data_IF_370880840991
#
_entry.id   IF_370880840991
#
_cell.length_a   1.000
_cell.length_b   1.000
_cell.length_c   1.000
_cell.angle_alpha   90.00
_cell.angle_beta   90.00
_cell.angle_gamma   90.00
#
_symmetry.space_group_name_H-M   'P 1'
#
loop_
_entity.id
_entity.type
_entity.pdbx_description
1 polymer ?
#
# COMPACT_ATOMS: atom_id res chain seq x y z
N UNK A 1 29.59 29.72 19.23
CA UNK A 1 28.15 30.22 19.37
C UNK A 1 27.43 29.45 18.17
N UNK A 2 26.84 28.48 19.05
CA UNK A 2 26.16 27.38 18.39
C UNK A 2 25.16 27.28 17.88
N UNK A 3 24.53 27.01 17.22
CA UNK A 3 23.20 27.16 16.50
C UNK A 3 22.36 26.03 16.81
N UNK A 4 20.56 26.40 17.56
CA UNK A 4 19.98 25.10 18.00
C UNK A 4 19.45 24.33 16.35
N UNK A 5 19.56 23.72 16.62
CA UNK A 5 18.93 22.11 15.66
C UNK A 5 18.06 22.14 15.78
N UNK A 6 16.75 22.29 15.51
CA UNK A 6 15.27 22.16 15.62
C UNK A 6 14.69 20.80 14.86
N UNK A 7 14.25 20.21 15.70
CA UNK A 7 14.66 18.38 15.52
C UNK A 7 12.80 19.08 15.54
N UNK A 8 12.35 18.64 14.51
CA UNK A 8 10.47 18.05 14.11
C UNK A 8 10.55 16.83 14.45
N UNK A 9 9.96 16.80 15.57
CA UNK A 9 9.22 15.37 16.24
C UNK A 9 8.21 14.95 15.58
N UNK A 10 7.93 14.72 14.62
CA UNK A 10 6.96 13.41 14.03
C UNK A 10 6.82 12.15 14.97
N UNK A 11 5.95 12.26 15.85
CA UNK A 11 5.96 11.29 17.29
C UNK A 11 4.56 10.12 16.00
N UNK A 12 5.07 9.43 15.58
CA UNK A 12 4.41 7.95 15.62
C UNK A 12 4.67 7.12 16.53
N UNK A 13 3.78 7.00 17.24
CA UNK A 13 3.31 5.61 18.40
C UNK A 13 3.60 4.47 17.81
N UNK A 14 4.21 3.88 17.50
CA UNK A 14 4.32 2.38 17.70
C UNK A 14 4.21 1.60 18.45
N UNK A 15 3.19 1.23 19.39
CA UNK A 15 3.71 0.55 20.33
C UNK A 15 4.66 -1.19 20.09
N UNK A 16 5.54 -1.19 20.06
CA UNK A 16 6.53 -2.35 19.95
C UNK A 16 5.75 -2.69 20.98
N UNK A 17 4.60 -3.79 20.69
CA UNK A 17 4.76 -5.07 21.50
C UNK A 17 5.61 -6.13 21.18
N UNK A 18 6.63 -6.35 21.90
CA UNK A 18 7.16 -7.51 21.71
C UNK A 18 6.46 -8.81 21.86
N UNK A 19 5.84 -9.52 20.60
CA UNK A 19 5.62 -11.13 21.18
C UNK A 19 6.47 -11.61 20.54
N UNK A 20 6.67 -12.35 21.38
CA UNK A 20 8.10 -13.63 21.17
C UNK A 20 7.22 -14.81 21.10
N UNK A 21 6.51 -15.11 19.50
CA UNK A 21 6.02 -16.40 19.26
C UNK A 21 6.90 -17.47 18.76
N UNK A 22 6.37 -18.32 19.23
CA UNK A 22 7.46 -19.73 18.79
C UNK A 22 7.23 -20.10 17.49
N UNK A 23 8.04 -20.33 17.04
CA UNK A 23 8.42 -20.56 15.83
C UNK A 23 7.78 -22.30 15.11
N UNK A 24 6.01 -22.30 14.75
CA UNK A 24 5.79 -22.88 14.08
C UNK A 24 5.89 -23.31 12.83
N UNK A 25 6.74 -24.62 12.47
CA UNK A 25 7.03 -25.27 11.53
C UNK A 25 6.03 -25.50 10.95
N UNK A 26 6.04 -24.51 9.68
CA UNK A 26 4.93 -25.01 8.39
C UNK A 26 5.46 -25.86 7.54
N UNK A 27 4.85 -26.80 7.70
CA UNK A 27 5.09 -28.02 6.54
C UNK A 27 4.95 -27.35 5.03
N UNK A 28 5.62 -27.27 4.27
CA UNK A 28 5.62 -27.28 2.90
C UNK A 28 5.06 -27.95 2.22
N UNK A 29 3.26 -27.81 2.31
CA UNK A 29 2.32 -28.17 1.31
C UNK A 29 1.85 -27.22 0.39
N UNK A 30 1.93 -27.34 -0.52
CA UNK A 30 1.82 -26.12 -1.85
C UNK A 30 0.36 -26.34 -2.10
N UNK A 31 -0.16 -24.96 -1.30
CA UNK A 31 -1.74 -24.46 -1.38
C UNK A 31 -2.37 -24.18 -2.79
N UNK A 32 -1.53 -24.55 -3.58
CA UNK A 32 -2.45 -24.59 -4.96
C UNK A 32 -3.16 -25.85 -5.20
N UNK A 33 -3.01 -26.92 -4.98
CA UNK A 33 -3.61 -27.86 -5.13
C UNK A 33 -4.60 -28.29 -4.89
N UNK A 34 -5.39 -27.62 -4.46
CA UNK A 34 -7.27 -27.87 -4.43
C UNK A 34 -8.46 -26.61 -4.69
N UNK A 35 -8.24 -26.59 -6.04
CA UNK A 35 -10.04 -25.81 -5.89
C UNK A 35 -11.42 -26.60 -5.72
N UNK A 36 -10.99 -26.48 -4.41
CA UNK A 36 -12.27 -27.07 -3.38
C UNK A 36 -12.93 -25.88 -3.63
N UNK A 37 -14.67 -25.79 -4.22
CA UNK A 37 -15.32 -24.56 -3.84
C UNK A 37 -15.32 -24.43 -2.47
N UNK A 38 -14.93 -23.56 -2.03
CA UNK A 38 -14.76 -22.87 -0.57
C UNK A 38 -16.41 -22.63 -0.80
N UNK A 39 -16.81 -23.07 0.90
CA UNK A 39 -17.97 -22.26 0.84
C UNK A 39 -17.81 -20.91 1.24
N UNK A 40 -18.36 -19.60 1.31
CA UNK A 40 -17.42 -18.39 1.56
C UNK A 40 -17.72 -18.26 3.17
N UNK A 41 -16.77 -18.02 4.21
CA UNK A 41 -16.85 -17.60 5.38
C UNK A 41 -18.03 -17.02 5.46
N UNK A 42 -18.55 -17.42 6.91
CA UNK A 42 -19.24 -16.43 7.31
C UNK A 42 -19.15 -14.81 7.54
N UNK A 43 -20.07 -14.08 7.14
CA UNK A 43 -20.02 -12.94 7.72
C UNK A 43 -19.59 -12.74 8.97
N UNK A 44 -18.38 -11.91 9.64
CA UNK A 44 -17.74 -11.41 10.93
C UNK A 44 -18.94 -10.34 11.34
N UNK A 45 -19.55 -10.76 12.14
CA UNK A 45 -20.20 -9.76 13.40
C UNK A 45 -19.44 -9.28 14.24
N UNK A 46 -19.54 -7.59 13.93
CA UNK A 46 -19.04 -6.96 14.82
C UNK A 46 -19.78 -6.46 15.80
N UNK A 47 -19.61 -6.01 17.24
CA UNK A 47 -20.14 -5.14 17.88
C UNK A 47 -19.22 -4.37 18.30
N UNK A 48 -19.43 -2.87 18.57
CA UNK A 48 -18.72 -1.96 18.72
C UNK A 48 -18.46 -0.38 18.07
N UNK A 49 -17.81 0.44 18.53
CA UNK A 49 -17.91 1.33 17.48
C UNK A 49 -16.77 0.97 15.90
N UNK A 50 -17.06 1.45 15.38
CA UNK A 50 -16.98 2.12 13.86
C UNK A 50 -14.99 2.27 14.01
N UNK A 51 -14.42 1.46 13.38
CA UNK A 51 -12.96 1.99 13.39
C UNK A 51 -12.37 2.82 13.09
N UNK A 52 -13.43 4.13 12.45
CA UNK A 52 -12.84 5.21 11.96
C UNK A 52 -14.10 6.07 13.01
N UNK A 53 -14.40 5.89 14.05
CA UNK A 53 -15.08 6.45 15.15
C UNK A 53 -14.46 7.94 15.11
N UNK A 54 -13.35 8.07 15.89
CA UNK A 54 -13.08 9.32 16.02
C UNK A 54 -13.05 10.66 14.68
N UNK A 55 -12.81 9.59 13.33
CA UNK A 55 -12.64 10.46 12.15
C UNK A 55 -14.02 10.89 12.26
N UNK A 56 -15.14 10.25 12.20
CA UNK A 56 -16.44 10.39 12.06
C UNK A 56 -17.00 11.30 12.97
N UNK A 57 -16.64 11.46 14.18
CA UNK A 57 -16.85 12.46 15.20
C UNK A 57 -16.47 13.92 14.83
N UNK A 58 -15.21 13.68 13.94
CA UNK A 58 -14.70 15.24 13.29
C UNK A 58 -15.44 15.24 12.33
N UNK A 59 -15.48 14.52 11.24
CA UNK A 59 -16.50 14.96 10.14
C UNK A 59 -18.09 15.42 10.44
N UNK A 60 -18.54 14.65 11.20
CA UNK A 60 -19.88 15.32 11.60
C UNK A 60 -19.91 16.71 12.46
N UNK A 61 -18.87 16.80 13.51
CA UNK A 61 -18.78 17.99 14.28
C UNK A 61 -18.62 19.04 13.24
N UNK A 62 -17.47 18.88 12.03
CA UNK A 62 -17.25 20.03 10.87
C UNK A 62 -18.55 20.23 9.79
N UNK A 63 -19.59 19.97 10.12
CA UNK A 63 -20.76 19.88 9.29
C UNK A 63 -20.53 18.96 7.83
N UNK A 64 -19.50 18.30 7.75
CA UNK A 64 -19.16 17.72 6.35
C UNK A 64 -20.10 16.42 5.84
N UNK A 65 -20.33 16.01 6.93
CA UNK A 65 -20.80 14.24 6.88
C UNK A 65 -21.66 13.73 7.91
N UNK A 66 -23.14 14.19 7.73
CA UNK A 66 -24.53 13.73 8.52
C UNK A 66 -24.52 14.60 9.39
N UNK A 67 -26.15 14.23 10.13
CA UNK A 67 -26.67 14.87 11.00
C UNK A 67 -25.53 14.73 12.34
N UNK A 68 -25.60 13.89 12.74
CA UNK A 68 -24.89 13.22 14.49
C UNK A 68 -23.78 12.11 14.39
N UNK A 69 -23.53 11.90 14.73
CA UNK A 69 -22.75 10.38 15.14
C UNK A 69 -23.87 9.20 15.00
N UNK A 70 -24.27 9.16 15.79
CA UNK A 70 -25.77 7.90 16.36
C UNK A 70 -26.11 7.94 14.87
N UNK A 71 -27.18 8.49 14.12
CA UNK A 71 -27.41 8.35 12.53
C UNK A 71 -26.02 8.19 11.45
N UNK A 72 -24.84 7.56 11.51
CA UNK A 72 -23.87 8.35 10.35
C UNK A 72 -24.06 7.08 9.80
N UNK A 73 -23.88 5.35 9.97
CA UNK A 73 -24.13 4.43 9.21
C UNK A 73 -22.92 3.94 8.98
N UNK A 74 -21.94 3.96 9.10
CA UNK A 74 -20.71 4.01 8.80
C UNK A 74 -20.35 2.60 7.76
N UNK A 75 -20.76 2.09 8.07
CA UNK A 75 -20.62 0.81 6.54
C UNK A 75 -21.99 0.70 5.33
N UNK A 76 -22.31 2.01 5.23
CA UNK A 76 -23.36 2.00 4.51
C UNK A 76 -22.14 2.72 3.00
N UNK A 77 -22.40 2.68 1.67
CA UNK A 77 -21.35 3.18 0.51
C UNK A 77 -22.02 4.69 0.61
N UNK A 78 -21.06 4.96 0.31
CA UNK A 78 -20.73 6.80 -0.28
C UNK A 78 -21.30 6.80 -1.70
N UNK A 79 -22.47 7.97 -1.71
CA UNK A 79 -23.03 8.50 -3.00
C UNK A 79 -22.32 9.61 -3.83
N UNK A 80 -22.06 9.43 -5.08
CA UNK A 80 -21.24 11.08 -5.23
C UNK A 80 -21.91 12.18 -5.22
N UNK A 81 -23.35 12.50 -4.88
CA UNK A 81 -23.82 13.66 -3.87
C UNK A 81 -23.11 13.72 -2.37
N UNK A 82 -23.09 12.67 -1.60
CA UNK A 82 -22.66 13.00 -0.02
C UNK A 82 -21.01 13.37 -0.45
N UNK A 83 -20.25 12.85 -1.28
CA UNK A 83 -19.03 12.85 -1.39
C UNK A 83 -18.56 14.62 -2.03
N UNK A 84 -19.60 15.00 -2.75
CA UNK A 84 -19.66 16.27 -3.83
C UNK A 84 -19.79 17.29 -2.29
N UNK A 85 -21.03 17.40 -1.66
CA UNK A 85 -21.36 17.67 -0.74
C UNK A 85 -19.99 17.97 0.49
N UNK A 86 -19.67 17.01 0.87
CA UNK A 86 -18.47 17.21 1.63
C UNK A 86 -17.36 17.57 1.62
N UNK A 87 -17.25 17.83 0.21
CA UNK A 87 -15.98 18.09 -0.50
C UNK A 87 -16.19 19.80 -0.69
N UNK A 88 -17.37 20.34 -0.99
CA UNK A 88 -18.07 21.50 -1.02
C UNK A 88 -17.87 22.37 0.18
N UNK A 89 -18.42 21.50 1.34
CA UNK A 89 -18.17 22.12 2.77
C UNK A 89 -17.08 22.15 3.43
N UNK A 90 -15.76 21.17 2.80
CA UNK A 90 -14.32 21.96 2.94
C UNK A 90 -13.89 23.14 2.44
N UNK A 91 -15.25 24.09 1.50
CA UNK A 91 -14.74 24.92 0.92
C UNK A 91 -13.61 24.50 -0.10
N UNK A 92 -13.42 23.75 -0.78
CA UNK A 92 -13.10 23.19 -2.13
C UNK A 92 -14.19 22.91 -2.86
N UNK A 93 -12.89 23.09 -4.06
CA UNK A 93 -13.74 23.49 -5.79
C UNK A 93 -14.31 22.05 -6.06
N UNK A 94 -15.46 21.62 -6.47
CA UNK A 94 -15.92 20.32 -6.96
C UNK A 94 -17.23 20.69 -8.21
N UNK A 95 -16.85 19.96 -9.14
CA UNK A 95 -18.01 20.03 -9.92
C UNK A 95 -19.52 19.24 -9.73
N UNK A 96 -20.86 19.50 -9.33
CA UNK A 96 -21.72 18.86 -9.16
C UNK A 96 -21.52 17.32 -10.21
N UNK A 97 -22.07 16.13 -9.56
CA UNK A 97 -22.10 15.02 -10.24
C UNK A 97 -23.57 14.66 -11.55
N UNK A 98 -22.94 14.63 -12.49
CA UNK A 98 -24.01 14.11 -13.64
C UNK A 98 -24.74 13.12 -13.12
N UNK A 99 -24.85 11.67 -12.32
CA UNK A 99 -25.25 11.02 -11.39
C UNK A 99 -24.83 10.83 -9.76
N UNK A 100 -25.63 11.88 -9.24
CA UNK A 100 -25.58 12.02 -7.71
C UNK A 100 -26.02 10.53 -6.61
N UNK A 101 -26.70 9.52 -7.34
CA UNK A 101 -26.60 8.95 -6.56
C UNK A 101 -25.66 7.26 -6.82
N UNK A 102 -25.20 7.57 -7.55
CA UNK A 102 -24.09 6.46 -8.28
C UNK A 102 -23.64 6.43 -7.28
N UNK A 103 -22.51 5.41 -6.80
CA UNK A 103 -22.23 4.90 -5.78
C UNK A 103 -20.58 4.89 -5.87
N UNK A 104 -20.02 5.77 -5.24
CA UNK A 104 -18.20 5.99 -5.15
C UNK A 104 -17.44 4.59 -5.17
N UNK A 105 -16.21 4.53 -6.14
CA UNK A 105 -15.48 3.39 -5.83
C UNK A 105 -14.30 3.86 -4.87
N UNK A 106 -13.51 3.34 -4.36
CA UNK A 106 -12.42 3.87 -3.25
C UNK A 106 -11.39 4.25 -4.47
N UNK A 107 -10.99 4.26 -5.85
CA UNK A 107 -10.22 5.13 -6.66
C UNK A 107 -10.94 6.19 -7.24
N UNK A 108 -12.20 6.20 -6.93
CA UNK A 108 -12.75 7.52 -7.31
C UNK A 108 -12.40 8.88 -6.21
N UNK A 109 -12.95 7.75 -5.06
CA UNK A 109 -12.90 8.38 -3.91
C UNK A 109 -11.26 9.19 -3.32
N UNK A 110 -10.34 8.44 -3.71
CA UNK A 110 -8.89 9.28 -3.76
C UNK A 110 -8.37 9.94 -5.19
N UNK A 111 -9.41 9.87 -6.05
CA UNK A 111 -9.06 10.79 -7.19
C UNK A 111 -9.34 11.92 -6.99
N UNK A 112 -10.92 11.69 -6.03
CA UNK A 112 -11.57 13.28 -6.08
C UNK A 112 -10.83 13.95 -4.95
N UNK A 113 -10.62 13.43 -4.23
CA UNK A 113 -9.92 14.12 -2.66
C UNK A 113 -8.29 14.56 -3.17
N UNK A 114 -7.86 13.67 -3.97
CA UNK A 114 -6.31 14.39 -4.42
C UNK A 114 -6.57 15.83 -5.47
N UNK A 115 -8.10 15.99 -6.49
CA UNK A 115 -8.30 16.99 -6.63
C UNK A 115 -8.44 18.02 -5.91
N UNK A 116 -9.47 17.31 -5.03
CA UNK A 116 -10.01 18.93 -3.83
C UNK A 116 -8.46 19.46 -3.33
N UNK A 117 -7.30 18.30 -3.13
CA UNK A 117 -5.78 19.08 -2.65
C UNK A 117 -5.24 19.71 -3.50
N UNK A 118 -5.68 19.84 -4.65
CA UNK A 118 -5.11 20.58 -6.29
C UNK A 118 -3.80 19.73 -6.75
N UNK A 119 -3.68 18.50 -6.08
CA UNK A 119 -2.61 17.66 -6.87
C UNK A 119 -2.52 16.60 -8.36
N UNK A 120 -4.01 17.32 -8.72
CA UNK A 120 -4.23 16.57 -9.77
C UNK A 120 -2.74 16.24 -10.97
N UNK A 121 -2.45 17.42 -10.93
CA UNK A 121 -0.93 17.59 -12.02
C UNK A 121 -0.05 16.85 -11.26
N UNK A 122 0.31 16.93 -10.56
CA UNK A 122 1.51 16.01 -9.97
C UNK A 122 1.06 14.83 -10.10
N UNK A 123 0.02 13.93 -9.59
CA UNK A 123 -0.71 12.77 -10.02
C UNK A 123 -0.47 12.25 -11.21
N UNK A 124 -0.92 13.41 -12.47
CA UNK A 124 -0.62 13.13 -13.96
C UNK A 124 0.99 13.04 -14.47
N UNK A 125 1.53 13.57 -13.73
CA UNK A 125 3.17 13.54 -13.81
C UNK A 125 4.12 12.32 -13.40
N UNK A 126 3.90 11.19 -12.64
CA UNK A 126 3.56 10.36 -11.93
C UNK A 126 3.68 9.38 -13.25
N UNK A 127 2.30 9.32 -13.99
CA UNK A 127 1.86 8.24 -14.19
C UNK A 127 2.47 8.63 -15.95
N UNK A 128 2.68 10.31 -16.12
CA UNK A 128 3.87 10.25 -17.63
C UNK A 128 5.36 9.67 -17.06
N UNK A 129 5.57 10.39 -16.28
CA UNK A 129 7.14 9.52 -16.02
C UNK A 129 6.98 8.33 -15.88
N UNK A 130 6.27 7.42 -15.41
CA UNK A 130 6.26 5.68 -15.71
C UNK A 130 6.32 5.23 -17.27
N UNK A 131 5.28 6.29 -17.98
CA UNK A 131 4.87 5.92 -19.06
C UNK A 131 5.98 6.26 -19.72
N UNK A 132 6.58 7.53 -19.59
CA UNK A 132 8.17 8.01 -20.71
C UNK A 132 9.14 6.37 -20.26
N UNK A 133 9.23 6.32 -19.47
CA UNK A 133 10.20 4.78 -19.39
C UNK A 133 9.59 3.53 -19.85
N UNK A 134 8.48 3.70 -20.24
CA UNK A 134 8.17 2.20 -21.08
C UNK A 134 7.29 1.72 -20.33
N UNK A 135 6.65 1.84 -19.21
CA UNK A 135 6.34 1.17 -18.17
C UNK A 135 4.81 1.25 -18.39
N UNK A 136 4.02 0.30 -17.83
CA UNK A 136 2.29 0.22 -18.18
C UNK A 136 1.38 0.93 -17.45
N UNK A 137 1.34 1.89 -16.65
CA UNK A 137 1.17 2.35 -15.45
C UNK A 137 -0.24 2.45 -16.05
N UNK A 138 -1.25 1.92 -14.86
CA UNK A 138 -2.88 2.19 -14.33
C UNK A 138 -2.72 3.44 -14.43
N UNK A 139 -4.80 4.09 -14.86
CA UNK A 139 -5.12 5.28 -14.65
C UNK A 139 -5.01 6.28 -13.09
N UNK A 140 -4.98 5.02 -12.38
CA UNK A 140 -5.10 5.54 -10.51
C UNK A 140 -3.74 5.19 -10.06
N UNK A 141 -2.59 4.93 -11.01
CA UNK A 141 -1.33 4.88 -10.19
C UNK A 141 -0.93 6.40 -10.10
N UNK A 142 -1.17 7.51 -10.23
CA UNK A 142 -0.46 8.81 -9.89
C UNK A 142 -1.80 9.25 -8.62
N UNK A 143 -2.71 9.18 -9.32
CA UNK A 143 -3.73 9.79 -7.71
C UNK A 143 -3.61 8.13 -6.60
N UNK A 144 -3.67 7.14 -6.86
CA UNK A 144 -3.57 6.72 -5.28
C UNK A 144 -1.88 6.77 -4.41
N UNK A 145 -1.07 7.15 -5.75
CA UNK A 145 0.24 7.14 -4.58
C UNK A 145 0.25 8.69 -4.25
N UNK A 146 -0.68 9.67 -4.87
CA UNK A 146 -0.75 10.91 -4.12
C UNK A 146 -1.67 11.11 -2.98
N UNK A 147 -2.77 10.11 -3.17
CA UNK A 147 -3.56 10.08 -1.70
C UNK A 147 -2.43 9.46 -0.44
N UNK A 148 -1.77 8.29 -0.94
CA UNK A 148 -1.05 7.54 0.29
C UNK A 148 0.16 8.66 1.13
N UNK A 149 0.53 9.68 -0.32
CA UNK A 149 1.64 10.23 0.14
C UNK A 149 1.10 11.52 1.25
N UNK A 150 -0.31 11.72 0.90
CA UNK A 150 -0.85 12.63 1.67
C UNK A 150 -1.88 12.56 3.14
N UNK A 151 -1.15 10.90 3.21
CA UNK A 151 -2.38 10.23 4.38
C UNK A 151 -3.28 9.81 4.34
N UNK A 152 -4.00 10.15 3.29
CA UNK A 152 -5.51 9.29 3.44
C UNK A 152 -5.90 8.05 3.20
N UNK A 153 -5.11 7.44 3.30
CA UNK A 153 -5.34 5.74 3.51
C UNK A 153 -4.38 5.49 4.50
N UNK A 154 -5.39 4.02 5.34
CA UNK A 154 -4.55 3.65 6.17
C UNK A 154 -5.40 1.90 6.33
N UNK A 155 -4.21 1.14 6.69
CA UNK A 155 -5.02 -0.34 7.20
C UNK A 155 -6.16 -0.14 7.84
N UNK A 156 -7.27 -0.80 8.28
CA UNK A 156 -8.18 -1.45 9.29
C UNK A 156 -6.94 -2.36 10.34
N UNK A 157 -7.83 -1.81 12.02
CA UNK A 157 -7.14 -2.29 12.69
C UNK A 157 -6.88 -4.25 12.78
N UNK A 158 -5.67 -4.91 13.47
CA UNK A 158 -5.60 -6.12 13.14
C UNK A 158 -6.70 -7.46 13.21
N UNK A 159 -7.08 -8.35 12.56
CA UNK A 159 -8.22 -8.53 12.83
C UNK A 159 -9.62 -8.35 12.03
N UNK A 160 -9.32 -7.14 11.46
CA UNK A 160 -10.57 -6.69 10.43
C UNK A 160 -10.34 -6.41 9.36
N UNK A 161 -9.39 -7.02 8.63
CA UNK A 161 -8.33 -7.30 7.39
C UNK A 161 -9.92 -7.36 6.19
N UNK A 162 -10.90 -7.92 6.45
CA UNK A 162 -11.94 -8.08 5.47
C UNK A 162 -12.81 -6.84 5.15
N UNK A 163 -12.59 -5.87 6.40
CA UNK A 163 -13.28 -4.57 6.03
C UNK A 163 -12.69 -3.74 4.56
N UNK A 164 -11.32 -3.95 4.34
CA UNK A 164 -10.35 -3.22 3.60
C UNK A 164 -11.15 -3.82 2.25
N UNK A 165 -10.71 -2.04 1.43
CA UNK A 165 -11.44 -2.66 0.02
C UNK A 165 -10.10 -2.13 -1.17
N UNK A 166 -10.46 -3.02 -2.08
CA UNK A 166 -9.63 -2.63 -3.37
C UNK A 166 -10.03 -1.63 -3.75
N UNK A 167 -9.31 -0.70 -4.63
CA UNK A 167 -9.53 0.19 -5.72
C UNK A 167 -10.79 0.12 -6.29
N UNK A 168 -11.37 -1.00 -6.74
CA UNK A 168 -12.66 -1.06 -7.80
C UNK A 168 -13.93 -1.18 -6.76
N UNK A 169 -13.61 -1.40 -5.63
CA UNK A 169 -15.10 -1.66 -4.45
C UNK A 169 -15.53 -0.33 -4.02
N UNK A 170 -17.09 -0.55 -3.48
CA UNK A 170 -17.63 0.80 -3.20
C UNK A 170 -17.19 1.48 -2.01
N UNK A 171 -16.43 2.65 -2.11
CA UNK A 171 -15.94 3.23 -0.94
C UNK A 171 -17.42 3.24 0.65
N UNK A 172 -16.84 2.98 1.25
CA UNK A 172 -18.04 3.27 2.78
C UNK A 172 -17.79 4.23 3.41
N UNK A 173 -18.89 4.88 3.95
CA UNK A 173 -19.15 6.59 4.35
C UNK A 173 -18.25 6.39 5.70
N UNK A 174 -17.57 5.58 6.16
CA UNK A 174 -16.75 5.15 7.24
C UNK A 174 -14.89 5.56 6.66
N UNK A 175 -14.38 5.11 4.99
CA UNK A 175 -13.55 5.01 4.07
C UNK A 175 -13.44 6.67 4.12
N UNK A 176 -14.49 7.52 3.62
CA UNK A 176 -14.73 8.96 3.17
C UNK A 176 -14.67 9.70 4.71
N UNK A 177 -15.08 9.66 5.92
CA UNK A 177 -15.05 10.04 7.09
C UNK A 177 -13.47 10.33 7.07
N UNK A 178 -12.43 8.87 7.18
CA UNK A 178 -11.56 9.03 7.38
C UNK A 178 -10.40 9.76 6.58
N UNK A 179 -11.00 9.84 5.22
CA UNK A 179 -9.93 10.83 4.60
C UNK A 179 -10.29 12.30 4.47
N UNK A 180 -11.68 12.45 4.43
CA UNK A 180 -11.96 13.97 4.47
C UNK A 180 -11.49 14.39 6.14
N UNK A 181 -11.48 14.07 7.28
CA UNK A 181 -10.84 14.31 8.28
C UNK A 181 -9.58 14.49 8.21
N UNK A 182 -8.85 13.82 7.19
CA UNK A 182 -7.50 14.15 7.11
C UNK A 182 -7.07 15.25 6.45
N UNK A 183 -7.76 14.78 5.23
CA UNK A 183 -7.22 16.26 4.26
C UNK A 183 -7.87 17.54 4.88
N UNK A 184 -8.93 17.98 5.64
CA UNK A 184 -9.48 19.07 6.79
C UNK A 184 -8.25 19.14 7.47
N UNK A 185 -7.23 18.54 8.09
CA UNK A 185 -6.56 18.76 8.97
C UNK A 185 -5.29 19.28 7.87
N UNK A 186 -4.99 18.79 6.69
CA UNK A 186 -3.84 18.92 5.81
C UNK A 186 -3.75 20.87 5.75
N UNK A 187 -2.87 21.11 5.92
CA UNK A 187 -1.89 22.47 5.72
C UNK A 187 -1.65 22.50 4.71
N UNK A 188 -1.24 24.27 4.16
CA UNK A 188 -0.60 24.00 3.00
C UNK A 188 1.11 23.53 2.79
N UNK A 189 1.61 23.65 3.47
CA UNK A 189 2.86 23.38 3.78
C UNK A 189 3.16 21.62 3.16
N UNK A 190 1.98 21.08 4.21
CA UNK A 190 2.12 19.50 3.55
C UNK A 190 1.61 19.11 2.69
N UNK A 191 0.74 19.84 1.07
CA UNK A 191 0.21 20.01 0.09
C UNK A 191 1.38 20.10 -0.43
N UNK A 192 1.98 21.09 -0.23
CA UNK A 192 3.51 21.89 -0.99
C UNK A 192 4.16 20.38 -1.11
N UNK A 193 4.69 20.04 0.38
CA UNK A 193 5.72 18.80 0.49
C UNK A 193 5.45 17.87 -0.34
N UNK A 194 4.15 17.67 -0.59
CA UNK A 194 3.50 16.17 -1.14
C UNK A 194 4.23 16.31 -2.86
N UNK A 195 3.89 17.93 -3.31
CA UNK A 195 4.36 18.87 -4.52
C UNK A 195 5.72 18.27 -4.83
N UNK A 196 6.50 18.67 -3.82
CA UNK A 196 8.08 18.54 -3.91
C UNK A 196 8.72 17.54 -3.78
N UNK A 197 8.13 16.42 -3.33
CA UNK A 197 8.44 14.83 -3.13
C UNK A 197 8.19 14.54 -4.78
N UNK A 198 6.37 14.70 -4.98
CA UNK A 198 6.03 13.96 -6.89
C UNK A 198 6.88 14.54 -7.76
N UNK A 199 7.82 16.02 -7.79
CA UNK A 199 8.19 16.06 -8.53
C UNK A 199 9.30 15.66 -8.75
N UNK A 200 10.19 14.40 -7.63
CA UNK A 200 11.60 13.91 -7.82
C UNK A 200 11.55 12.66 -8.50
N UNK A 201 10.33 12.18 -8.67
CA UNK A 201 9.72 11.18 -9.35
C UNK A 201 10.22 11.02 -11.13
N UNK A 202 11.04 9.86 -10.89
CA UNK A 202 11.67 9.76 -12.37
C UNK A 202 12.04 8.43 -12.82
N UNK A 203 11.67 7.76 -13.71
CA UNK A 203 12.45 6.59 -13.81
C UNK A 203 13.67 6.65 -14.37
N UNK A 204 14.53 5.38 -14.36
CA UNK A 204 15.75 5.64 -15.57
C UNK A 204 15.34 4.68 -16.21
N UNK A 205 16.79 4.55 -17.71
CA UNK A 205 16.64 3.62 -18.60
C UNK A 205 16.27 2.69 -18.30
N UNK A 206 15.38 1.68 -18.63
CA UNK A 206 14.98 0.01 -18.55
C UNK A 206 15.23 -0.85 -19.37
N UNK A 207 15.86 -1.98 -19.22
CA UNK A 207 15.52 -3.05 -19.62
C UNK A 207 14.50 -3.79 -19.94
N UNK A 208 13.49 -4.51 -20.49
CA UNK A 208 13.27 -5.38 -20.83
C UNK A 208 12.83 -6.02 -19.70
N UNK A 209 13.18 -6.96 -19.37
CA UNK A 209 12.86 -8.04 -18.05
C UNK A 209 12.63 -6.57 -16.82
N UNK A 210 13.12 -5.00 -17.04
CA UNK A 210 13.04 -4.60 -15.84
C UNK A 210 11.55 -3.88 -15.55
N UNK A 211 10.96 -3.47 -17.62
CA UNK A 211 9.63 -2.73 -17.49
C UNK A 211 8.69 -3.98 -17.30
N UNK A 212 8.94 -5.20 -17.54
CA UNK A 212 7.87 -6.23 -17.41
C UNK A 212 7.47 -6.61 -15.64
N UNK A 213 8.58 -6.67 -14.91
CA UNK A 213 8.58 -6.66 -13.43
C UNK A 213 8.10 -5.75 -12.99
N UNK A 214 8.58 -4.40 -13.43
CA UNK A 214 8.09 -3.20 -12.55
C UNK A 214 6.14 -2.51 -13.02
N UNK A 215 5.97 -2.60 -14.55
CA UNK A 215 4.99 -2.71 -14.69
C UNK A 215 4.07 -3.76 -13.92
N UNK A 216 4.13 -4.60 -13.40
CA UNK A 216 3.31 -5.63 -13.25
C UNK A 216 3.36 -4.87 -11.60
N UNK A 217 4.77 -4.68 -10.68
CA UNK A 217 4.55 -3.95 -9.66
C UNK A 217 3.90 -2.61 -9.44
N UNK A 218 3.48 -2.10 -10.25
CA UNK A 218 2.99 -1.12 -10.30
C UNK A 218 1.42 -0.67 -10.22
N UNK A 219 1.42 -2.05 -11.28
CA UNK A 219 -0.38 -2.42 -11.41
C UNK A 219 -1.22 -2.48 -9.87
N UNK A 220 -0.21 -2.94 -8.59
CA UNK A 220 -1.10 -3.33 -7.78
C UNK A 220 -0.91 -1.84 -6.95
N UNK A 221 -0.15 -0.60 -6.92
CA UNK A 221 -0.86 0.45 -6.39
C UNK A 221 -2.23 1.43 -6.24
N UNK A 222 -2.14 1.19 -5.19
CA UNK A 222 -3.81 1.58 -4.55
C UNK A 222 -4.64 0.05 -3.80
N UNK A 223 -3.70 -1.33 -3.94
CA UNK A 223 -4.61 -2.00 -3.25
C UNK A 223 -4.36 -2.49 -1.81
N UNK A 224 -5.32 -2.67 -0.87
CA UNK A 224 -4.57 -2.17 0.49
C UNK A 224 -3.98 -3.23 1.23
N UNK A 225 -3.32 -2.78 2.08
CA UNK A 225 -2.03 -4.24 2.64
C UNK A 225 -3.47 -5.28 3.58
N UNK A 226 -3.25 -6.39 3.66
CA UNK A 226 -4.11 -7.52 4.13
C UNK A 226 -3.03 -8.57 4.07
N UNK A 227 -2.71 -8.74 5.45
CA UNK A 227 -1.75 -9.72 6.35
C UNK A 227 -2.07 -10.94 5.67
N UNK A 228 -0.72 -11.42 5.32
CA UNK A 228 -0.47 -12.74 4.72
C UNK A 228 -0.93 -12.46 3.17
N UNK A 229 -1.28 -11.57 2.88
CA UNK A 229 -2.58 -11.48 1.15
C UNK A 229 -1.63 -11.37 0.09
N UNK A 230 -2.00 -12.07 -0.64
CA UNK A 230 -0.88 -12.45 -1.65
C UNK A 230 -1.55 -12.36 -3.35
N UNK A 231 -2.68 -11.53 -3.44
CA UNK A 231 -3.62 -11.80 -4.13
C UNK A 231 -4.11 -10.55 -4.73
N UNK A 232 -4.56 -9.94 -5.86
CA UNK A 232 -5.76 -8.75 -6.28
C UNK A 232 -6.92 -9.45 -6.09
N UNK A 233 -7.01 -10.76 -6.03
CA UNK A 233 -8.48 -11.24 -6.13
C UNK A 233 -9.07 -11.05 -4.74
N UNK A 234 -10.09 -11.31 -4.67
CA UNK A 234 -10.68 -11.72 -3.23
C UNK A 234 -9.58 -13.01 -2.76
N UNK A 235 -9.66 -13.24 -1.29
CA UNK A 235 -8.80 -14.60 -0.95
C UNK A 235 -8.94 -14.76 0.82
N UNK A 236 -8.82 -16.09 1.31
CA UNK A 236 -9.01 -16.16 2.27
C UNK A 236 -7.54 -16.24 3.22
N UNK A 237 -7.31 -15.70 4.64
CA UNK A 237 -6.47 -15.54 5.19
C UNK A 237 -6.36 -16.27 6.18
N UNK A 238 -5.33 -17.01 6.79
CA UNK A 238 -5.66 -17.35 8.54
C UNK A 238 -5.59 -16.26 9.67
N UNK A 239 -7.01 -16.06 10.61
CA UNK A 239 -7.24 -14.90 11.33
C UNK A 239 -7.10 -15.54 12.74
N UNK A 240 -6.65 -15.32 13.50
CA UNK A 240 -6.92 -15.81 15.13
C UNK A 240 -8.19 -15.53 15.48
N UNK A 241 -8.82 -14.04 15.11
CA UNK A 241 -9.85 -13.45 14.81
C UNK A 241 -11.39 -14.13 14.90
N UNK A 242 -11.33 -14.89 13.86
CA UNK A 242 -12.04 -15.38 12.77
C UNK A 242 -12.52 -16.83 13.17
N UNK A 243 -13.71 -17.31 12.83
CA UNK A 243 -14.64 -18.74 12.96
C UNK A 243 -13.97 -19.68 12.28
N UNK A 244 -13.24 -20.30 12.65
CA UNK A 244 -12.07 -21.95 12.12
C UNK A 244 -10.97 -20.82 11.49
N UNK A 245 -10.52 -19.69 12.28
CA UNK A 245 -8.72 -18.88 11.72
C UNK A 245 -9.22 -19.18 10.32
N UNK A 246 -10.35 -18.48 9.65
CA UNK A 246 -10.43 -17.95 7.97
C UNK A 246 -11.04 -16.85 7.90
N UNK A 247 -10.43 -16.04 7.35
CA UNK A 247 -10.78 -14.85 7.34
C UNK A 247 -11.19 -14.78 5.71
N UNK A 248 -12.47 -14.00 5.19
CA UNK A 248 -12.49 -13.82 3.97
C UNK A 248 -12.47 -12.41 3.89
N UNK A 249 -11.26 -12.17 2.91
CA UNK A 249 -10.67 -10.80 2.87
C UNK A 249 -10.86 -10.09 0.96
N UNK A 250 -10.93 -8.98 0.90
CA UNK A 250 -10.85 -8.55 -0.64
C UNK A 250 -9.40 -8.87 -0.97
N UNK A 251 -9.09 -8.50 -2.30
CA UNK A 251 -7.74 -8.73 -2.81
C UNK A 251 -7.08 -7.64 -2.02
N UNK A 252 -5.50 -7.51 -1.81
CA UNK A 252 -4.52 -6.94 -1.14
C UNK A 252 -3.70 -7.87 -0.82
N UNK A 253 -2.33 -7.05 -0.40
CA UNK A 253 -1.21 -7.56 0.05
C UNK A 253 -0.82 -7.32 1.37
N UNK A 254 0.47 -8.33 1.80
CA UNK A 254 1.42 -7.83 2.38
C UNK A 254 2.78 -7.70 1.81
N UNK A 255 3.34 -6.96 2.64
CA UNK A 255 4.94 -6.47 1.82
C UNK A 255 5.60 -7.54 1.31
N UNK A 256 5.89 -8.61 1.81
CA UNK A 256 6.30 -10.35 1.16
C UNK A 256 5.78 -10.36 0.08
N UNK A 257 4.22 -10.46 0.29
CA UNK A 257 2.73 -11.04 -0.35
C UNK A 257 3.22 -10.37 -1.70
N UNK A 258 3.44 -8.80 -1.60
CA UNK A 258 3.32 -8.21 -2.87
C UNK A 258 4.82 -8.84 -3.84
N UNK A 259 6.07 -8.74 -2.96
CA UNK A 259 7.15 -9.17 -4.04
C UNK A 259 6.88 -10.75 -4.28
N UNK A 260 6.22 -11.90 -3.56
CA UNK A 260 5.68 -13.17 -4.37
C UNK A 260 4.93 -13.04 -5.33
N UNK A 261 4.03 -12.24 -5.10
CA UNK A 261 3.05 -11.75 -6.40
C UNK A 261 3.50 -11.24 -8.02
N UNK A 262 4.60 -10.67 -7.59
CA UNK A 262 5.17 -9.49 -9.27
C UNK A 262 6.10 -10.89 -9.55
N UNK A 263 7.01 -11.90 -8.83
CA UNK A 263 8.13 -12.56 -9.32
C UNK A 263 7.74 -14.55 -9.35
N UNK A 264 6.99 -14.79 -8.28
CA UNK A 264 7.01 -15.98 -8.33
C UNK A 264 5.61 -16.48 -8.68
N UNK A 265 3.88 -15.92 -8.20
CA UNK A 265 2.84 -16.38 -8.26
C UNK A 265 2.41 -16.41 -9.91
N UNK A 266 2.84 -15.56 -10.62
CA UNK A 266 2.35 -15.32 -12.23
C UNK A 266 3.55 -15.54 -12.77
N UNK A 267 4.51 -16.90 -13.41
CA UNK A 267 5.00 -16.74 -14.37
C UNK A 267 5.24 -15.91 -15.17
N UNK A 268 6.53 -15.24 -15.73
CA UNK A 268 6.38 -14.12 -16.98
C UNK A 268 7.12 -15.26 -18.14
N UNK A 269 6.36 -15.19 -19.53
CA UNK A 269 6.34 -15.46 -20.76
C UNK A 269 7.93 -15.68 -21.37
N UNK A 270 8.75 -16.48 -21.45
CA UNK A 270 10.21 -16.73 -21.83
C UNK A 270 10.99 -16.59 -20.99
N UNK A 271 10.60 -16.33 -19.20
CA UNK A 271 11.67 -16.03 -17.76
C UNK A 271 10.77 -17.18 -17.02
N UNK A 272 10.35 -18.46 -16.69
CA UNK A 272 9.83 -19.46 -15.78
C UNK A 272 10.43 -19.40 -14.95
N UNK A 273 12.33 -19.71 -15.18
CA UNK A 273 13.02 -19.36 -14.17
C UNK A 273 13.39 -18.00 -12.85
N UNK A 274 12.75 -17.33 -13.48
CA UNK A 274 12.55 -15.99 -12.26
C UNK A 274 11.47 -16.42 -11.37
N UNK A 275 10.75 -17.79 -11.72
CA UNK A 275 9.82 -17.77 -10.56
C UNK A 275 10.11 -18.63 -9.49
N UNK A 276 11.11 -19.85 -9.37
CA UNK A 276 12.16 -20.05 -9.27
C UNK A 276 12.85 -19.63 -8.42
N UNK A 277 13.43 -18.22 -8.53
CA UNK A 277 14.75 -17.47 -7.82
C UNK A 277 13.81 -17.18 -6.29
N UNK A 278 12.99 -16.90 -5.94
CA UNK A 278 11.76 -16.99 -4.37
C UNK A 278 11.38 -18.20 -3.79
N UNK A 279 12.27 -18.17 -2.45
CA UNK A 279 11.27 -19.93 -2.08
C UNK A 279 10.79 -19.51 -1.13
N UNK A 280 11.34 -18.95 -0.10
CA UNK A 280 10.51 -18.44 1.24
C UNK A 280 9.95 -17.24 0.69
N UNK A 281 8.78 -17.43 1.78
CA UNK A 281 7.32 -16.72 1.41
C UNK A 281 7.52 -15.16 2.59
N UNK A 282 8.03 -15.19 3.30
CA UNK A 282 8.34 -14.32 4.65
C UNK A 282 9.85 -13.55 3.76
N UNK A 283 9.38 -12.15 4.39
CA UNK A 283 10.89 -11.42 4.27
C UNK A 283 11.70 -11.79 4.90
N UNK A 284 11.82 -12.38 6.36
CA UNK A 284 13.02 -12.80 6.57
C UNK A 284 13.76 -13.97 5.99
N UNK A 285 12.55 -14.75 5.46
CA UNK A 285 13.20 -16.38 4.39
C UNK A 285 13.79 -16.28 3.27
N UNK A 286 13.20 -15.07 2.22
CA UNK A 286 13.70 -14.34 0.97
C UNK A 286 15.28 -13.56 1.47
N UNK A 287 15.20 -13.06 2.47
CA UNK A 287 16.54 -12.11 2.75
C UNK A 287 17.53 -13.18 2.74
N UNK A 288 16.84 -14.20 3.83
CA UNK A 288 18.48 -15.45 4.26
C UNK A 288 18.59 -15.71 3.35
N UNK A 289 17.82 -16.09 2.00
CA UNK A 289 18.09 -17.05 0.73
C UNK A 289 19.62 -16.39 0.12
N UNK A 290 20.02 -15.03 0.22
CA UNK A 290 20.55 -14.35 -0.29
C UNK A 290 22.11 -14.48 0.61
N UNK A 291 23.16 -15.22 0.39
CA UNK A 291 24.42 -15.50 0.81
C UNK A 291 24.91 -13.59 0.96
N UNK A 292 25.54 -13.41 2.30
CA UNK A 292 26.10 -12.05 2.34
C UNK A 292 26.80 -11.80 1.17
N UNK A 293 28.25 -12.62 0.71
CA UNK A 293 28.80 -11.95 -0.48
C UNK A 293 27.91 -11.69 -1.55
N UNK A 294 26.69 -12.02 -1.32
CA UNK A 294 26.16 -11.80 -2.89
C UNK A 294 24.87 -10.82 -2.77
N UNK A 295 24.75 -10.24 -0.93
CA UNK A 295 23.43 -9.44 -1.09
C UNK A 295 24.11 -7.88 -1.79
N UNK A 296 23.24 -7.05 -2.14
CA UNK A 296 23.72 -5.90 -3.14
C UNK A 296 23.15 -5.01 -2.17
N UNK A 297 24.40 -3.70 -1.97
CA UNK A 297 24.47 -2.78 -0.76
C UNK A 297 23.78 -1.54 -1.72
N UNK A 298 22.81 -1.08 -0.01
CA UNK A 298 22.58 0.25 -0.30
C UNK A 298 22.67 1.32 -1.89
N UNK A 299 23.45 1.39 -1.98
CA UNK A 299 24.24 2.40 -2.92
C UNK A 299 24.02 1.60 -4.60
N UNK A 300 24.13 0.46 -4.04
CA UNK A 300 24.08 -0.19 -5.88
C UNK A 300 22.91 -0.88 -5.99
N UNK A 301 22.12 -0.61 -5.87
CA UNK A 301 20.50 -1.38 -6.21
C UNK A 301 20.51 -0.57 -7.06
N UNK A 302 19.72 -1.75 -8.59
CA UNK A 302 19.06 -0.95 -9.78
C UNK A 302 17.68 -1.28 -9.76
N UNK A 303 16.81 -0.84 -10.46
CA UNK A 303 15.63 -1.04 -10.61
C UNK A 303 15.08 -2.55 -11.03
N UNK A 304 14.14 -2.96 -10.08
CA UNK A 304 13.76 -4.62 -10.06
C UNK A 304 14.55 -5.25 -9.09
N UNK A 305 15.00 -4.29 -8.60
CA UNK A 305 15.82 -5.43 -6.79
C UNK A 305 14.66 -5.42 -6.19
N UNK A 306 14.72 -6.24 -5.23
CA UNK A 306 13.86 -6.52 -3.95
C UNK A 306 14.61 -6.15 -3.12
N UNK A 307 14.03 -4.83 -1.78
CA UNK A 307 15.16 -4.12 -0.72
C UNK A 307 14.45 -5.24 0.63
N UNK A 308 15.17 -5.11 0.86
CA UNK A 308 15.11 -5.89 2.85
C UNK A 308 15.28 -4.58 3.97
N UNK A 309 14.43 -4.09 4.57
CA UNK A 309 14.72 -3.40 5.44
C UNK A 309 14.94 -4.10 6.97
N UNK A 310 15.62 -3.70 7.97
CA UNK A 310 15.76 -4.48 9.09
C UNK A 310 16.16 -3.40 10.08
N UNK A 311 15.84 -3.37 11.13
CA UNK A 311 15.82 -2.61 12.16
C UNK A 311 17.44 -2.15 12.83
N UNK A 312 18.34 -2.71 12.23
CA UNK A 312 19.99 -2.58 12.29
C UNK A 312 20.32 -1.97 10.68
N UNK A 313 19.99 -1.67 10.23
CA UNK A 313 19.78 -1.47 8.85
C UNK A 313 21.37 -2.20 7.91
N UNK A 314 22.31 -1.80 7.49
CA UNK A 314 23.22 -2.76 6.88
C UNK A 314 23.21 -3.63 7.91
N UNK A 315 23.69 -3.40 9.58
CA UNK A 315 24.04 -4.12 10.44
C UNK A 315 22.96 -5.48 10.43
N UNK A 316 21.73 -5.82 9.76
CA UNK A 316 20.91 -6.32 10.09
C UNK A 316 21.22 -7.76 9.74
N UNK A 317 20.43 -8.90 10.52
CA UNK A 317 20.34 -10.15 10.41
C UNK A 317 19.33 -10.53 9.52
N UNK A 318 19.11 -11.42 8.60
CA UNK A 318 18.06 -12.18 7.98
C UNK A 318 16.92 -12.42 9.30
N UNK A 319 16.36 -12.47 10.32
CA UNK A 319 15.58 -12.72 11.04
C UNK A 319 14.96 -11.19 11.74
N UNK A 320 16.46 -10.38 11.44
CA UNK A 320 15.77 -8.74 11.54
C UNK A 320 14.95 -8.64 10.63
N UNK A 321 14.65 -8.83 9.31
CA UNK A 321 14.01 -8.18 8.37
C UNK A 321 12.69 -8.16 8.72
N UNK A 322 11.84 -7.17 8.94
CA UNK A 322 10.94 -7.14 9.33
C UNK A 322 10.12 -6.39 7.83
N UNK A 323 10.48 -5.92 6.66
CA UNK A 323 9.73 -5.54 5.32
C UNK A 323 10.56 -5.71 4.38
N UNK A 324 9.86 -5.40 3.04
CA UNK A 324 10.55 -5.55 1.86
C UNK A 324 9.58 -4.98 0.60
N UNK A 325 10.37 -4.52 -0.38
CA UNK A 325 9.36 -3.64 -1.28
C UNK A 325 10.49 -4.17 -2.68
N UNK A 326 9.97 -3.30 -3.70
CA UNK A 326 10.94 -3.54 -4.97
C UNK A 326 11.32 -2.15 -5.51
N UNK A 327 12.69 -2.00 -5.70
CA UNK A 327 12.98 -0.50 -6.39
C UNK A 327 12.81 -0.35 -7.59
N UNK A 328 12.12 0.80 -7.70
CA UNK A 328 11.66 1.30 -9.22
C UNK A 328 12.83 2.06 -9.71
N UNK A 329 13.88 2.63 -9.08
CA UNK A 329 14.74 3.60 -9.82
C UNK A 329 14.52 5.03 -8.96
N UNK A 330 16.24 5.80 -8.95
CA UNK A 330 16.34 7.48 -8.31
C UNK A 330 15.46 7.55 -7.30
N UNK A 331 15.94 6.47 -6.45
CA UNK A 331 15.54 6.73 -4.88
C UNK A 331 13.60 6.19 -4.68
N UNK A 332 13.10 5.70 -6.00
CA UNK A 332 11.43 5.28 -5.56
C UNK A 332 11.43 4.20 -5.56
N UNK A 333 10.80 3.42 -4.75
CA UNK A 333 9.76 1.92 -4.64
C UNK A 333 8.27 1.49 -4.10
N UNK A 334 8.27 0.64 -4.62
CA UNK A 334 7.01 0.10 -4.72
C UNK A 334 7.09 -0.41 -3.40
N UNK A 335 5.97 -0.60 -2.12
CA UNK A 335 5.83 -2.03 -1.86
C UNK A 335 4.57 -1.83 -0.90
N UNK A 336 3.82 -2.45 0.09
CA UNK A 336 2.94 -2.89 0.64
C UNK A 336 3.04 -2.14 2.25
N UNK A 337 2.44 -1.17 2.86
CA UNK A 337 3.01 -1.18 4.63
C UNK A 337 0.87 -0.14 4.87
N UNK A 338 1.45 0.34 6.16
CA UNK A 338 -0.06 0.91 6.56
C UNK A 338 -1.11 2.18 5.68
N UNK A 339 -0.72 2.28 4.15
CA UNK A 339 -1.65 2.41 3.58
C UNK A 339 -1.83 1.88 2.72
N UNK A 340 -1.24 0.67 2.60
CA UNK A 340 -1.56 -0.13 1.42
C UNK A 340 -0.19 -0.55 0.29
N UNK A 341 -0.72 -0.50 -0.64
CA UNK A 341 0.68 -0.90 -1.93
C UNK A 341 0.43 0.65 -2.13
N UNK A 342 2.03 1.54 -2.20
CA UNK A 342 2.30 2.42 -2.12
C UNK A 342 3.59 2.54 -3.21
N UNK A 343 3.98 3.76 -3.96
CA UNK A 343 4.85 4.26 -4.57
C UNK A 343 5.08 5.63 -4.03
N UNK A 344 6.56 5.09 -3.55
CA UNK A 344 7.07 6.19 -2.57
C UNK A 344 8.87 6.69 -2.31
N UNK A 345 9.48 7.82 -1.95
CA UNK A 345 10.66 8.00 -2.05
C UNK A 345 11.29 6.72 -1.25
N UNK A 346 12.55 6.26 -1.04
CA UNK A 346 13.08 6.01 -0.39
C UNK A 346 13.47 6.81 0.43
N UNK A 347 13.17 7.61 1.83
CA UNK A 347 13.63 8.03 2.33
C UNK A 347 13.65 8.01 3.68
N UNK A 348 13.81 8.59 4.73
CA UNK A 348 13.35 8.76 6.06
C UNK A 348 13.92 7.49 7.11
N UNK A 349 13.02 6.52 7.24
CA UNK A 349 12.96 5.60 7.32
C UNK A 349 13.34 4.78 6.66
N UNK A 350 13.10 4.24 6.05
CA UNK A 350 13.47 3.28 5.11
C UNK A 350 14.55 3.65 4.39
N UNK A 351 14.74 4.80 4.55
CA UNK A 351 16.46 5.00 3.92
C UNK A 351 17.61 4.16 5.15
N UNK A 352 16.79 4.96 6.43
CA UNK A 352 17.94 4.33 7.20
C UNK A 352 18.00 3.05 8.02
N UNK A 353 16.78 2.22 7.38
CA UNK A 353 16.92 1.05 7.60
C UNK A 353 17.00 -0.36 6.56
N UNK A 354 17.12 0.34 5.52
CA UNK A 354 17.46 -0.63 4.21
C UNK A 354 18.60 -1.06 4.61
N UNK A 355 18.72 -2.56 4.76
CA UNK A 355 19.56 -3.48 5.01
C UNK A 355 20.54 -3.88 3.80
N UNK A 356 19.85 -4.41 2.75
CA UNK A 356 20.18 -5.32 1.54
C UNK A 356 19.43 -5.07 0.59
N UNK A 357 19.83 -5.72 -0.67
CA UNK A 357 18.54 -5.96 -1.94
C UNK A 357 19.42 -7.14 -2.57
N UNK A 358 18.49 -8.24 -3.21
CA UNK A 358 18.57 -9.21 -4.05
C UNK A 358 18.18 -8.60 -5.46
N UNK A 359 18.79 -9.17 -6.85
CA UNK A 359 18.86 -8.94 -8.03
C UNK A 359 17.74 -10.34 -8.44
N UNK A 360 16.58 -10.66 -8.39
CA UNK A 360 16.35 -11.49 -8.79
C UNK A 360 16.41 -12.18 -9.91
N UNK A 361 16.29 -10.71 -11.19
CA UNK A 361 16.36 -11.01 -12.47
C UNK A 361 17.70 -11.52 -13.32
N UNK A 362 18.70 -11.02 -12.25
CA UNK A 362 20.48 -11.40 -12.34
C UNK A 362 20.25 -12.82 -12.13
N UNK A 363 19.76 -13.26 -10.87
CA UNK A 363 19.48 -14.56 -10.39
C UNK A 363 18.83 -15.44 -11.20
N UNK A 364 18.11 -15.31 -12.03
CA UNK A 364 17.48 -15.81 -12.96
C UNK A 364 18.20 -16.21 -14.18
N UNK A 365 18.99 -15.27 -14.51
CA UNK A 365 20.12 -15.72 -15.32
C UNK A 365 19.85 -14.14 -16.75
N UNK A 366 18.78 -13.47 -16.18
CA UNK A 366 18.45 -12.24 -16.72
C UNK A 366 18.80 -11.41 -17.14
N UNK A 367 19.43 -10.68 -18.18
CA UNK A 367 19.66 -9.14 -18.29
C UNK A 367 18.82 -8.14 -17.69
N UNK A 368 19.40 -7.30 -17.98
CA UNK A 368 18.36 -5.84 -17.34
C UNK A 368 18.14 -5.49 -18.70
#
# INVERSE_FOLDING_TARGET
MGRPRLTLLCGVILAASAFTTPALAIDSADPLANETTAVAPAPVTRTGPSWAAPQIASVVAAGLMGPDVASFRPDDTLTREELHDAIVALGRPHAAPTDPTRVVTMRELDAQLVAAAGLLPSARQIRLAAAAAGLEPTDMLGTETVARLLGLRTNHPVGQEDLERSPKQPASRAEAAYSLAKLRLLDPSRIEAVRQVVATFSVPTLGEWQRLVLSRALRFVGYPYVFAGTSEKPQTIWSSSAPGNQLAVPGGFDCSGLVWRVFKLQPYDGAPSLADVLKGRTTYAMSGEVKKAQRISPGLVQPADVLFFGTQGTQSKPSEIGHSGIYVGNGWFVHSSSGGVTLQPLQGWYADELAWARRPLAEAGLTA
#
